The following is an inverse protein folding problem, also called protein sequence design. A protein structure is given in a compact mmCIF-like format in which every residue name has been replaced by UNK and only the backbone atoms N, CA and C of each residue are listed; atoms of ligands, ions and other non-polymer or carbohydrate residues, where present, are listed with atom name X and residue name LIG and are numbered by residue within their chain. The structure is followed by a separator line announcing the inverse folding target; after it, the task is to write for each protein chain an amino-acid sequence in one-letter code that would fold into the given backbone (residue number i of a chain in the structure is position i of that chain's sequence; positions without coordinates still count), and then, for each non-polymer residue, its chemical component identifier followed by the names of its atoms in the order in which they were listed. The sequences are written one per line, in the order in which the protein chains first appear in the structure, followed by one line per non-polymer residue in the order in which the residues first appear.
data_IF_911173711714
#
_entry.id   IF_911173711714
#
_cell.length_a   1.000
_cell.length_b   1.000
_cell.length_c   1.000
_cell.angle_alpha   90.00
_cell.angle_beta   90.00
_cell.angle_gamma   90.00
#
_symmetry.space_group_name_H-M   'P 1'
#
loop_
_entity.id
_entity.type
_entity.pdbx_description
1 polymer ?
#
# COMPACT_ATOMS: atom_id res chain seq x y z
N UNK A 1 10.66 20.79 -6.05
CA UNK A 1 11.02 20.13 -7.18
C UNK A 1 9.34 20.38 -8.07
N UNK A 2 9.58 21.23 -9.55
CA UNK A 2 8.34 21.09 -10.13
C UNK A 2 8.40 20.49 -11.49
N UNK A 3 7.30 20.09 -12.35
CA UNK A 3 7.28 19.33 -13.57
C UNK A 3 6.17 20.24 -14.02
N UNK A 4 6.25 19.66 -15.71
CA UNK A 4 5.36 20.34 -16.49
C UNK A 4 4.39 19.38 -17.23
N UNK A 5 2.78 19.80 -17.31
CA UNK A 5 2.06 18.88 -17.97
C UNK A 5 2.27 19.16 -19.38
N UNK A 6 2.48 17.92 -20.08
CA UNK A 6 2.59 18.13 -21.31
C UNK A 6 1.00 17.97 -22.46
N UNK A 7 1.28 18.69 -23.60
CA UNK A 7 -0.35 18.87 -24.18
C UNK A 7 -1.08 17.70 -24.28
N UNK A 8 -0.77 16.54 -23.97
CA UNK A 8 -1.32 15.19 -24.32
C UNK A 8 -1.61 14.76 -22.42
N UNK A 9 -1.52 15.89 -21.65
CA UNK A 9 -1.91 15.75 -20.09
C UNK A 9 -1.29 14.62 -19.57
N UNK A 10 0.34 14.64 -19.99
CA UNK A 10 0.99 13.46 -19.05
C UNK A 10 1.96 14.65 -18.06
N UNK A 11 2.34 13.92 -16.68
CA UNK A 11 3.42 15.18 -16.03
C UNK A 11 4.86 13.97 -16.03
N UNK A 12 5.59 13.86 -16.01
CA UNK A 12 6.69 13.15 -15.54
C UNK A 12 7.08 12.97 -14.32
N UNK A 13 7.18 11.97 -13.83
CA UNK A 13 7.57 11.86 -12.49
C UNK A 13 9.16 11.92 -12.49
N UNK A 14 9.70 13.04 -11.33
CA UNK A 14 11.54 13.28 -11.72
C UNK A 14 12.24 11.97 -10.93
N UNK A 15 12.90 11.21 -11.07
CA UNK A 15 13.71 10.46 -10.95
C UNK A 15 13.81 10.06 -9.48
N UNK A 16 14.76 11.68 -8.58
CA UNK A 16 14.28 11.38 -7.11
C UNK A 16 12.95 10.80 -6.71
N UNK A 17 12.02 11.20 -7.08
CA UNK A 17 10.49 10.58 -6.99
C UNK A 17 10.50 9.17 -6.90
N UNK A 18 10.52 8.79 -8.32
CA UNK A 18 10.78 7.20 -8.87
C UNK A 18 11.39 6.46 -7.13
N UNK A 19 12.73 7.09 -7.19
CA UNK A 19 13.58 6.10 -6.14
C UNK A 19 13.35 5.84 -5.05
N UNK A 20 12.55 7.16 -4.29
CA UNK A 20 12.10 7.08 -2.96
C UNK A 20 10.90 6.20 -2.55
N UNK A 21 9.63 6.09 -4.25
CA UNK A 21 8.61 4.85 -4.27
C UNK A 21 8.63 3.71 -4.33
N UNK A 22 10.45 3.48 -4.92
CA UNK A 22 10.97 2.42 -5.66
C UNK A 22 9.65 2.35 -7.17
N UNK A 23 9.29 2.83 -8.04
CA UNK A 23 8.52 3.08 -8.79
C UNK A 23 8.65 2.50 -10.18
N UNK A 24 8.47 1.54 -10.72
CA UNK A 24 9.08 0.45 -12.16
C UNK A 24 8.06 1.12 -12.99
N UNK A 25 8.71 1.17 -14.44
CA UNK A 25 7.96 1.09 -15.28
C UNK A 25 6.69 0.34 -15.60
N UNK A 26 5.51 0.38 -15.53
CA UNK A 26 4.20 -0.59 -15.66
C UNK A 26 3.81 -0.66 -14.28
N UNK A 27 4.14 0.17 -13.06
CA UNK A 27 3.60 0.35 -12.07
C UNK A 27 2.40 1.22 -12.24
N UNK A 28 1.27 0.82 -11.72
CA UNK A 28 0.14 1.69 -11.06
C UNK A 28 0.13 2.12 -9.92
N UNK A 29 -0.58 3.63 -10.21
CA UNK A 29 -0.48 4.43 -9.26
C UNK A 29 -2.23 5.69 -9.52
N UNK A 30 -2.68 5.31 -7.90
CA UNK A 30 -3.85 5.84 -7.91
C UNK A 30 -3.75 7.21 -7.21
N UNK A 31 -4.08 8.25 -7.97
CA UNK A 31 -4.88 9.60 -7.82
C UNK A 31 -5.58 9.66 -6.90
N UNK A 32 -5.71 10.66 -5.20
CA UNK A 32 -6.23 10.72 -4.59
C UNK A 32 -6.90 12.13 -4.54
N UNK A 33 -8.06 12.55 -5.40
CA UNK A 33 -8.32 14.38 -4.98
C UNK A 33 -8.60 14.70 -3.38
N UNK A 34 -7.82 15.89 -3.39
CA UNK A 34 -8.31 16.71 -2.38
C UNK A 34 -8.90 18.11 -2.29
N UNK A 35 -8.91 18.68 -1.67
CA UNK A 35 -9.50 20.01 -2.31
C UNK A 35 -8.59 20.96 -3.20
N UNK A 36 -7.36 20.99 -2.64
CA UNK A 36 -6.27 22.09 -3.69
C UNK A 36 -5.19 21.08 -4.06
N UNK A 37 -5.47 19.72 -3.85
CA UNK A 37 -4.24 18.71 -4.10
C UNK A 37 -4.22 17.27 -4.69
N UNK A 38 -3.52 17.11 -5.12
CA UNK A 38 -3.70 15.56 -5.15
C UNK A 38 -2.45 15.22 -4.62
N UNK A 39 -2.75 13.52 -4.19
CA UNK A 39 -1.95 12.38 -3.74
C UNK A 39 -1.55 11.67 -4.53
N UNK A 40 -0.38 10.99 -5.05
CA UNK A 40 0.21 9.79 -5.81
C UNK A 40 0.57 8.70 -5.00
N UNK A 41 -0.54 7.97 -4.84
CA UNK A 41 0.00 6.39 -4.18
C UNK A 41 0.27 5.23 -4.88
N UNK A 42 1.37 4.38 -4.99
CA UNK A 42 1.96 3.40 -5.43
C UNK A 42 0.56 1.95 -5.15
N UNK A 43 -0.09 1.76 -6.25
CA UNK A 43 -0.99 0.23 -5.77
C UNK A 43 0.53 -1.00 -5.99
N UNK A 44 0.78 -1.18 -4.77
CA UNK A 44 1.62 -1.49 -4.47
C UNK A 44 1.13 -3.20 -4.68
N UNK A 45 1.48 -4.09 -5.16
CA UNK A 45 1.44 -5.37 -5.15
C UNK A 45 -0.25 -5.66 -4.94
N UNK A 46 -0.15 -7.23 -5.81
CA UNK A 46 -1.36 -7.74 -5.44
C UNK A 46 -1.50 -8.58 -4.59
N UNK A 47 -2.52 -8.66 -3.99
CA UNK A 47 -2.76 -9.83 -2.15
C UNK A 47 -2.20 -11.45 -2.94
N UNK A 48 -1.91 -11.16 -4.07
CA UNK A 48 -1.04 -12.87 -4.43
C UNK A 48 0.42 -12.60 -3.92
N UNK A 49 0.99 -11.32 -4.17
CA UNK A 49 2.09 -11.55 -3.76
C UNK A 49 2.36 -11.27 -2.03
N UNK A 50 1.72 -11.44 -1.01
CA UNK A 50 1.49 -11.29 0.22
C UNK A 50 1.11 -13.30 0.60
N UNK A 51 1.10 -14.02 -0.48
CA UNK A 51 0.63 -15.33 -0.27
C UNK A 51 2.41 -15.92 0.59
N UNK A 52 2.11 -16.64 1.89
CA UNK A 52 3.60 -16.83 2.31
C UNK A 52 3.83 -16.04 3.13
N UNK A 53 3.59 -14.84 3.41
CA UNK A 53 4.46 -14.12 4.42
C UNK A 53 3.99 -14.10 6.26
N UNK A 54 2.86 -14.95 5.61
CA UNK A 54 2.45 -15.60 7.25
C UNK A 54 3.19 -16.93 7.58
N UNK A 55 4.29 -16.78 8.54
CA UNK A 55 4.71 -18.20 8.45
C UNK A 55 3.62 -19.11 9.52
N UNK A 56 3.72 -20.62 9.32
CA UNK A 56 3.10 -21.07 10.22
C UNK A 56 3.37 -21.28 11.67
N UNK A 57 2.24 -20.75 12.31
CA UNK A 57 2.29 -20.91 14.22
C UNK A 57 2.70 -22.12 14.46
N UNK A 58 3.64 -21.97 15.54
CA UNK A 58 4.51 -23.62 16.32
C UNK A 58 3.44 -24.78 16.78
N UNK A 59 2.36 -23.89 17.27
CA UNK A 59 0.98 -23.87 18.09
C UNK A 59 0.20 -23.83 17.16
N UNK A 60 -0.89 -25.01 16.85
CA UNK A 60 -2.28 -24.87 16.55
C UNK A 60 -2.79 -24.21 17.79
N UNK A 61 -3.94 -23.23 17.59
CA UNK A 61 -4.86 -22.47 18.61
C UNK A 61 -6.14 -22.91 18.43
N UNK A 62 -6.67 -23.46 19.50
CA UNK A 62 -8.16 -23.49 19.02
C UNK A 62 -9.59 -22.29 18.75
N UNK A 63 -10.74 -21.80 18.27
CA UNK A 63 -11.38 -20.80 17.95
C UNK A 63 -11.77 -20.58 19.34
N UNK A 64 -11.80 -21.19 20.18
CA UNK A 64 -12.18 -20.44 21.18
C UNK A 64 -11.09 -20.04 22.25
N UNK A 65 -10.04 -20.25 21.84
CA UNK A 65 -8.53 -19.25 22.65
C UNK A 65 -8.67 -18.44 21.52
N UNK A 66 -8.76 -18.10 20.70
CA UNK A 66 -9.01 -16.99 19.61
C UNK A 66 -9.67 -15.99 20.19
N UNK A 67 -11.20 -16.44 20.56
CA UNK A 67 -12.26 -15.49 20.52
C UNK A 67 -11.80 -15.02 22.23
N UNK A 68 -11.31 -15.77 23.42
CA UNK A 68 -11.31 -15.34 24.34
C UNK A 68 -10.20 -13.75 24.41
N UNK A 69 -9.08 -14.26 24.01
CA UNK A 69 -7.86 -12.88 22.93
C UNK A 69 -8.92 -11.47 22.96
N UNK A 70 -9.49 -11.65 21.61
CA UNK A 70 -10.27 -10.38 20.83
C UNK A 70 -10.83 -10.15 22.24
N UNK A 71 -11.82 -10.92 22.79
CA UNK A 71 -12.35 -10.56 24.22
C UNK A 71 -12.21 -9.81 25.40
N UNK A 72 -10.35 -10.33 25.49
CA UNK A 72 -9.72 -9.89 26.59
C UNK A 72 -9.17 -7.89 26.18
N UNK A 73 -8.78 -8.22 24.78
CA UNK A 73 -8.35 -6.95 24.37
C UNK A 73 -9.39 -5.86 23.97
N UNK A 74 -10.07 -6.42 23.30
CA UNK A 74 -11.90 -5.61 23.24
C UNK A 74 -12.27 -4.60 24.47
N UNK A 75 -11.70 -5.08 26.03
CA UNK A 75 -12.03 -4.36 27.37
C UNK A 75 -11.53 -3.58 27.53
N UNK A 76 -10.33 -3.41 27.19
CA UNK A 76 -9.13 -2.13 27.22
C UNK A 76 -10.10 -0.61 26.63
#
# INVERSE_FOLDING_TARGET
MSATLTSKGQVTIPKAVRSRLHLKTGDKLEFVLHQNSVEIIPISGSVKDLKGMVTKPSKAVSLDDMDRVIHEQVSL
#
